data_IF_285671445964
#
_entry.id   IF_285671445964
#
_cell.length_a   1.000
_cell.length_b   1.000
_cell.length_c   1.000
_cell.angle_alpha   90.00
_cell.angle_beta   90.00
_cell.angle_gamma   90.00
#
_symmetry.space_group_name_H-M   'P 1'
#
loop_
_entity.id
_entity.type
_entity.pdbx_description
1 polymer ?
#
# COMPACT_ATOMS: atom_id res chain seq x y z
N UNK A 1 3.91 -0.44 -22.16
CA UNK A 1 2.94 -0.15 -21.83
C UNK A 1 2.36 0.41 -20.28
N UNK A 2 1.34 0.08 -19.95
CA UNK A 2 0.93 -0.07 -18.81
C UNK A 2 2.27 -0.25 -17.06
N UNK A 3 3.20 -0.88 -17.75
CA UNK A 3 4.21 -0.95 -16.23
C UNK A 3 5.50 0.12 -16.32
N UNK A 4 5.21 0.71 -18.11
CA UNK A 4 5.70 1.81 -17.92
C UNK A 4 5.25 3.16 -17.41
N UNK A 5 3.95 3.81 -17.35
CA UNK A 5 3.40 4.61 -17.51
C UNK A 5 3.24 4.44 -15.57
N UNK A 6 2.83 3.38 -14.87
CA UNK A 6 3.15 3.25 -13.70
C UNK A 6 4.46 3.72 -13.18
N UNK A 7 5.87 3.18 -13.66
CA UNK A 7 6.96 3.66 -13.19
C UNK A 7 6.92 5.11 -13.97
N UNK A 8 6.33 5.87 -14.63
CA UNK A 8 6.90 7.23 -14.90
C UNK A 8 6.35 8.25 -13.95
N UNK A 9 4.59 7.67 -13.67
CA UNK A 9 4.09 8.20 -12.29
C UNK A 9 4.61 8.06 -11.16
N UNK A 10 5.25 7.26 -10.54
CA UNK A 10 5.65 7.51 -9.67
C UNK A 10 6.88 7.62 -9.25
N UNK A 11 7.77 7.89 -10.54
CA UNK A 11 9.13 8.63 -10.22
C UNK A 11 8.58 10.29 -10.37
N UNK A 12 7.53 10.56 -11.02
CA UNK A 12 7.26 12.10 -11.07
C UNK A 12 6.68 12.39 -9.37
N UNK A 13 6.13 10.93 -8.35
CA UNK A 13 5.77 11.37 -7.11
C UNK A 13 6.98 11.52 -6.61
N UNK A 14 7.84 10.75 -6.66
CA UNK A 14 9.20 10.78 -5.66
C UNK A 14 9.72 11.98 -5.81
N UNK A 15 9.85 12.67 -7.15
CA UNK A 15 10.54 14.21 -7.67
C UNK A 15 9.47 15.21 -6.72
N UNK A 16 8.34 15.27 -7.10
CA UNK A 16 7.93 16.14 -6.47
C UNK A 16 7.71 15.86 -4.88
N UNK A 17 7.64 14.75 -3.80
CA UNK A 17 8.05 14.50 -2.70
C UNK A 17 9.30 15.11 -2.31
N UNK A 18 10.33 14.85 -2.89
CA UNK A 18 11.55 15.28 -2.78
C UNK A 18 11.83 17.09 -2.99
N UNK A 19 11.22 17.75 -4.16
CA UNK A 19 11.14 19.06 -3.84
C UNK A 19 10.10 19.92 -3.00
N UNK A 20 8.75 19.38 -2.58
CA UNK A 20 7.77 19.89 -2.42
C UNK A 20 7.53 19.60 -0.51
N UNK A 21 8.41 18.08 -0.14
CA UNK A 21 8.22 17.59 0.81
C UNK A 21 6.48 16.66 1.23
N UNK A 22 6.14 16.57 0.23
CA UNK A 22 4.87 15.76 -0.08
C UNK A 22 5.01 14.57 0.22
N UNK A 23 4.08 13.89 0.85
CA UNK A 23 4.05 11.99 1.37
C UNK A 23 2.80 11.94 0.07
N UNK A 24 3.32 10.76 -1.01
CA UNK A 24 1.70 9.99 -1.78
C UNK A 24 1.50 8.68 -0.86
N UNK A 25 0.16 8.61 -1.18
CA UNK A 25 -0.37 7.38 -0.40
C UNK A 25 -1.74 7.20 -1.79
N UNK A 26 -1.27 5.73 -2.12
CA UNK A 26 -1.46 5.41 -3.31
C UNK A 26 -3.00 4.25 -2.94
N UNK A 27 -4.29 4.66 -2.71
CA UNK A 27 -5.12 3.74 -2.82
C UNK A 27 -5.58 3.43 -4.18
N UNK A 28 -5.84 2.28 -3.91
CA UNK A 28 -6.26 1.61 -4.93
C UNK A 28 -6.80 0.11 -5.11
N UNK A 29 -8.03 -0.35 -6.09
CA UNK A 29 -9.06 -1.31 -5.35
C UNK A 29 -8.89 -2.40 -6.83
N UNK A 30 -10.20 -2.80 -7.06
CA UNK A 30 -10.84 -4.42 -7.78
C UNK A 30 -10.19 -5.58 -8.29
N UNK A 31 -9.51 -5.96 -6.69
CA UNK A 31 -9.15 -7.54 -6.74
C UNK A 31 -9.57 -8.17 -5.76
N UNK A 32 -10.96 -8.18 -5.49
CA UNK A 32 -11.83 -8.43 -4.41
C UNK A 32 -11.06 -8.63 -3.40
N UNK A 33 -10.05 -8.05 -2.93
CA UNK A 33 -9.38 -8.42 -2.03
C UNK A 33 -9.17 -7.23 -0.82
N UNK A 34 -8.22 -7.33 0.45
CA UNK A 34 -7.91 -6.14 0.79
C UNK A 34 -6.23 -6.27 0.99
N UNK A 35 -5.27 -5.75 1.08
CA UNK A 35 -3.77 -5.32 0.77
C UNK A 35 -3.59 -3.94 1.02
N UNK A 36 -2.20 -4.45 1.78
CA UNK A 36 -1.33 -3.13 2.15
C UNK A 36 -0.06 -3.45 1.43
N UNK A 37 0.92 -2.52 0.39
CA UNK A 37 1.82 -2.56 0.39
C UNK A 37 2.88 -1.20 0.52
N UNK A 38 3.49 -1.22 0.04
CA UNK A 38 4.81 0.41 -0.02
C UNK A 38 5.50 0.38 -1.47
N UNK A 39 5.95 1.61 -1.67
CA UNK A 39 6.99 1.67 -1.94
C UNK A 39 8.52 2.29 -0.76
N UNK A 40 9.20 2.41 -1.32
CA UNK A 40 10.31 2.97 -0.47
C UNK A 40 11.81 2.85 -1.22
N UNK A 41 12.81 3.73 -0.58
CA UNK A 41 14.46 3.59 -0.69
C UNK A 41 15.02 2.19 -0.69
N UNK A 42 16.02 2.12 -1.51
CA UNK A 42 16.51 0.33 -1.15
C UNK A 42 18.33 1.01 -1.44
N UNK A 43 19.13 0.63 -0.43
CA UNK A 43 18.76 -0.35 0.72
C UNK A 43 17.49 0.61 1.51
N UNK A 44 17.48 0.20 2.87
CA UNK A 44 16.25 0.59 3.70
C UNK A 44 16.58 2.00 4.19
N UNK A 45 15.57 2.68 4.20
CA UNK A 45 15.84 4.62 4.66
C UNK A 45 14.76 4.49 6.34
N UNK A 46 14.77 5.66 7.07
CA UNK A 46 13.80 6.21 7.52
C UNK A 46 12.96 6.38 7.05
N UNK A 47 11.92 5.93 7.04
CA UNK A 47 10.24 6.21 6.32
C UNK A 47 9.67 7.28 6.76
N UNK A 48 10.43 8.14 7.52
CA UNK A 48 9.65 9.38 8.23
C UNK A 48 9.98 10.43 7.34
N UNK A 49 11.36 10.40 6.89
CA UNK A 49 12.28 11.25 5.83
C UNK A 49 12.69 10.83 4.36
N UNK A 50 12.29 9.62 4.35
CA UNK A 50 12.06 8.96 3.02
C UNK A 50 11.06 9.48 1.69
N UNK A 51 11.95 10.38 0.72
CA UNK A 51 10.75 10.95 -0.41
C UNK A 51 10.69 10.18 -1.04
N UNK A 52 10.76 8.92 -1.46
CA UNK A 52 10.37 7.73 -1.74
C UNK A 52 9.31 6.60 -1.42
N UNK A 53 9.20 7.04 0.26
CA UNK A 53 8.32 6.31 1.03
C UNK A 53 6.85 6.66 0.55
N UNK A 54 6.05 5.82 -0.26
CA UNK A 54 4.92 5.85 -0.56
C UNK A 54 4.25 4.49 -0.38
N UNK A 55 3.45 4.30 0.49
CA UNK A 55 2.13 3.47 0.99
C UNK A 55 1.41 3.63 -0.02
N UNK A 56 0.85 2.11 -0.21
CA UNK A 56 -0.07 1.43 -1.18
C UNK A 56 -1.11 0.32 -0.25
N UNK A 57 -2.32 0.87 -0.52
CA UNK A 57 -3.95 0.97 -0.05
C UNK A 57 -4.33 -0.07 -0.91
N UNK A 58 -4.65 -1.19 -0.90
CA UNK A 58 -5.14 -2.06 -2.33
C UNK A 58 -6.83 -2.37 -0.79
N UNK A 59 -7.85 -1.83 -1.65
CA UNK A 59 -9.14 -1.68 -0.87
C UNK A 59 -10.66 -2.24 -2.12
N UNK A 60 -11.61 -3.42 -1.84
CA UNK A 60 -12.31 -3.78 -3.26
C UNK A 60 -13.34 -3.16 -2.48
N UNK A 61 -14.22 -3.19 -3.46
CA UNK A 61 -15.92 -2.59 -3.54
C UNK A 61 -16.67 -3.23 -2.39
N UNK A 62 -17.42 -2.76 -1.54
CA UNK A 62 -17.82 -3.87 -0.73
C UNK A 62 -18.89 -4.72 -0.96
N UNK A 63 -19.39 -4.38 -2.19
CA UNK A 63 -20.65 -5.03 -2.83
C UNK A 63 -19.80 -6.97 -3.52
N UNK A 64 -17.99 -6.76 -3.15
CA UNK A 64 -17.86 -7.53 -4.27
C UNK A 64 -17.71 -9.00 -3.53
N UNK A 65 -18.13 -10.15 -3.87
CA UNK A 65 -18.11 -11.53 -3.43
C UNK A 65 -16.38 -11.46 -3.50
N UNK A 66 -16.05 -11.78 -2.16
CA UNK A 66 -14.28 -12.42 -2.08
C UNK A 66 -14.14 -13.34 -2.99
N UNK A 67 -12.65 -13.11 -3.26
CA UNK A 67 -11.96 -14.39 -4.34
C UNK A 67 -11.83 -16.04 -3.85
N UNK A 68 -11.61 -17.14 -4.43
CA UNK A 68 -11.83 -18.09 -3.77
C UNK A 68 -10.52 -18.29 -3.60
N UNK A 69 -10.28 -19.14 -2.31
CA UNK A 69 -8.98 -19.16 -1.45
C UNK A 69 -7.70 -19.42 -2.28
N UNK A 70 -8.02 -20.53 -3.65
CA UNK A 70 -7.03 -20.49 -4.63
C UNK A 70 -6.42 -19.06 -5.42
N UNK A 71 -7.38 -18.36 -5.84
CA UNK A 71 -7.07 -17.35 -6.18
C UNK A 71 -6.20 -17.01 -5.49
N UNK A 72 -6.30 -16.34 -4.17
CA UNK A 72 -5.44 -15.63 -2.98
C UNK A 72 -4.39 -16.34 -2.70
N UNK A 73 -4.28 -17.60 -2.73
CA UNK A 73 -3.26 -18.39 -2.91
C UNK A 73 -1.85 -18.24 -4.10
N UNK A 74 -2.52 -18.00 -5.05
CA UNK A 74 -1.84 -18.23 -6.66
C UNK A 74 -1.34 -16.07 -6.42
N UNK A 75 -2.41 -15.14 -6.26
CA UNK A 75 -1.73 -13.84 -5.88
C UNK A 75 -0.73 -13.41 -4.91
N UNK A 76 -0.63 -14.26 -3.69
CA UNK A 76 0.52 -14.09 -2.72
C UNK A 76 1.66 -15.03 -3.01
N UNK A 77 1.71 -15.86 -3.79
CA UNK A 77 2.52 -16.26 -4.28
C UNK A 77 3.30 -15.34 -5.54
N UNK A 78 2.61 -14.68 -6.26
CA UNK A 78 2.75 -14.10 -7.56
C UNK A 78 3.76 -12.64 -6.75
N UNK A 79 3.13 -12.54 -5.32
CA UNK A 79 3.91 -10.98 -4.58
C UNK A 79 4.84 -10.86 -4.15
N UNK A 80 5.86 -10.99 -5.44
CA UNK A 80 7.45 -10.40 -5.04
C UNK A 80 7.58 -9.32 -4.94
N UNK A 81 9.21 -8.82 -4.10
CA UNK A 81 9.28 -7.54 -4.05
C UNK A 81 9.64 -7.26 -5.67
N UNK A 82 9.64 -6.17 -5.94
CA UNK A 82 9.99 -5.89 -7.43
C UNK A 82 10.66 -4.63 -7.11
N UNK A 83 11.56 -4.45 -7.66
CA UNK A 83 12.31 -3.47 -8.14
C UNK A 83 12.07 -2.41 -8.85
N UNK A 84 11.07 -0.86 -8.24
CA UNK A 84 10.71 -0.25 -9.31
C UNK A 84 12.13 0.47 -10.18
N UNK A 85 13.07 0.72 -9.47
CA UNK A 85 14.54 1.24 -10.15
C UNK A 85 15.76 0.63 -8.99
N UNK A 86 16.91 1.25 -9.38
CA UNK A 86 18.31 0.87 -8.68
C UNK A 86 17.91 1.48 -7.21
N UNK A 87 17.31 1.83 -7.01
CA UNK A 87 17.13 2.86 -5.42
C UNK A 87 16.04 2.64 -4.85
N UNK A 88 15.03 1.54 -5.39
CA UNK A 88 13.51 2.03 -5.27
C UNK A 88 12.97 0.65 -5.27
N UNK A 89 11.91 0.16 -3.80
CA UNK A 89 11.69 -1.38 -3.62
C UNK A 89 9.88 -0.98 -3.77
N UNK A 90 9.31 -1.82 -3.99
CA UNK A 90 8.06 -1.98 -4.29
C UNK A 90 7.76 -3.21 -3.72
N UNK A 91 6.53 -3.45 -2.72
CA UNK A 91 6.70 -4.83 -1.60
C UNK A 91 5.26 -4.64 -0.84
N UNK A 92 4.65 -5.92 -1.15
CA UNK A 92 3.18 -6.50 -0.42
C UNK A 92 4.08 -6.43 1.39
N UNK A 93 3.17 -6.36 2.17
CA UNK A 93 3.06 -7.05 3.46
C UNK A 93 2.14 -7.56 3.69
N UNK A 94 2.83 -8.34 5.08
CA UNK A 94 2.12 -9.29 5.70
C UNK A 94 1.50 -9.10 7.20
N UNK A 95 0.14 -8.04 6.95
CA UNK A 95 -0.35 -7.82 7.66
C UNK A 95 -2.02 -7.90 8.14
N UNK A 96 -2.37 -9.06 7.77
CA UNK A 96 -3.32 -9.78 7.88
C UNK A 96 -3.40 -10.92 8.90
N UNK A 97 -4.03 -11.45 9.84
CA UNK A 97 -4.02 -13.06 10.26
C UNK A 97 -3.38 -14.24 9.78
N UNK A 98 -2.85 -14.46 10.51
CA UNK A 98 -1.65 -15.54 9.90
C UNK A 98 -0.56 -14.93 8.84
N UNK A 99 -0.24 -13.66 9.52
CA UNK A 99 0.74 -13.22 8.71
C UNK A 99 0.32 -13.00 6.83
N UNK A 100 -0.64 -13.01 6.70
CA UNK A 100 -1.28 -12.84 5.04
C UNK A 100 -1.20 -11.91 4.45
N UNK A 101 -0.53 -11.52 3.48
CA UNK A 101 -0.64 -10.33 2.27
C UNK A 101 -2.01 -9.76 1.94
N UNK A 102 -2.68 -10.90 1.76
CA UNK A 102 -4.05 -10.41 1.53
C UNK A 102 -5.50 -10.92 2.41
N UNK A 103 -5.96 -9.97 2.41
CA UNK A 103 -7.46 -10.41 2.99
C UNK A 103 -8.73 -10.71 2.18
N UNK A 104 -9.13 -11.86 2.13
CA UNK A 104 -10.00 -12.43 1.33
C UNK A 104 -11.60 -12.39 1.38
N UNK A 105 -11.99 -11.03 1.91
CA UNK A 105 -13.12 -10.66 2.60
C UNK A 105 -13.96 -9.39 2.13
N UNK A 106 -15.07 -9.16 2.15
CA UNK A 106 -15.84 -8.04 1.73
C UNK A 106 -15.19 -6.91 2.70
N UNK A 107 -14.57 -5.77 2.32
CA UNK A 107 -13.64 -4.96 2.51
C UNK A 107 -14.22 -3.79 2.25
N UNK A 108 -13.30 -2.28 3.36
CA UNK A 108 -13.39 -0.58 2.81
C UNK A 108 -12.56 -0.50 3.48
N UNK A 109 -11.75 1.07 2.66
CA UNK A 109 -10.91 2.14 3.34
C UNK A 109 -11.61 2.71 3.70
N UNK A 110 -11.61 3.53 5.23
CA UNK A 110 -11.25 4.75 5.57
C UNK A 110 -10.29 5.54 5.46
N UNK A 111 -10.65 6.58 5.21
CA UNK A 111 -9.41 7.54 5.10
C UNK A 111 -10.11 8.84 5.89
N UNK A 112 -9.31 8.75 7.34
CA UNK A 112 -9.68 10.12 8.35
C UNK A 112 -8.49 10.86 8.61
N UNK A 113 -8.60 11.90 8.07
CA UNK A 113 -8.11 13.16 8.59
C UNK A 113 -7.86 13.05 10.30
N UNK A 114 -6.82 12.83 10.56
CA UNK A 114 -6.67 13.05 11.96
C UNK A 114 -6.47 14.68 12.04
N UNK A 115 -6.59 15.26 13.00
CA UNK A 115 -6.23 17.03 13.30
C UNK A 115 -4.35 16.40 13.72
N UNK A 116 -4.06 17.37 13.53
CA UNK A 116 -1.81 17.36 13.60
C UNK A 116 -1.68 16.79 15.48
N UNK A 117 -2.86 16.50 16.31
CA UNK A 117 -2.88 16.16 18.03
C UNK A 117 -2.58 14.68 18.29
N UNK A 118 -1.85 14.70 18.86
CA UNK A 118 -1.27 12.99 19.80
C UNK A 118 -2.53 12.68 20.05
N UNK A 119 -2.41 11.25 19.61
CA UNK A 119 -3.36 10.30 20.52
C UNK A 119 -3.56 8.48 20.33
N UNK A 120 -3.49 7.67 21.38
CA UNK A 120 -3.34 6.49 20.87
C UNK A 120 -4.24 5.57 19.90
N UNK A 121 -4.08 4.61 19.54
CA UNK A 121 -4.77 3.72 17.98
C UNK A 121 -6.00 2.81 18.86
N UNK A 122 -7.54 2.97 18.25
CA UNK A 122 -8.66 2.89 18.67
C UNK A 122 -8.53 1.47 18.18
N UNK A 123 -9.29 0.59 19.04
CA UNK A 123 -9.13 -0.77 18.48
C UNK A 123 -11.07 -1.36 18.43
N UNK A 124 -11.49 -0.66 17.51
CA UNK A 124 -12.49 -0.66 16.66
C UNK A 124 -12.37 -1.53 15.02
N UNK A 125 -11.54 -2.42 14.96
CA UNK A 125 -11.01 -2.83 13.76
C UNK A 125 -11.05 -2.31 12.64
N UNK A 126 -10.83 -0.84 12.56
CA UNK A 126 -10.32 -0.07 11.52
C UNK A 126 -9.12 -0.39 11.13
N UNK A 127 -8.40 -0.21 9.96
CA UNK A 127 -7.01 0.11 9.51
C UNK A 127 -6.98 1.25 9.47
N UNK A 128 -6.41 1.99 10.60
CA UNK A 128 -6.02 3.18 10.50
C UNK A 128 -4.54 3.25 9.95
N UNK A 129 -4.43 4.14 8.80
CA UNK A 129 -3.17 4.49 8.37
C UNK A 129 -2.63 5.89 9.33
N UNK A 130 -1.90 5.90 9.57
CA UNK A 130 -1.11 7.41 10.02
C UNK A 130 -0.11 7.60 9.04
N UNK A 131 -0.47 9.06 8.13
CA UNK A 131 0.44 9.44 7.40
C UNK A 131 1.05 10.43 8.09
#
# INVERSE_FOLDING_TARGET
>A
VHKQEKIAILHMFQELALARGFRFTLLSGDVHVAGLGRICSAPKSNLRTDHRFMPQIISSAIGNAPPPNAVVKALAASAKTKDLDAHTHEMLLHVFDDQKMFAARRNWCLIEERPLVSGAPTSDGSLIFQL
#
